data_IF_474814649052
#
_entry.id   IF_474814649052
#
_cell.length_a   1.000
_cell.length_b   1.000
_cell.length_c   1.000
_cell.angle_alpha   90.00
_cell.angle_beta   90.00
_cell.angle_gamma   90.00
#
_symmetry.space_group_name_H-M   'P 1'
#
loop_
_entity.id
_entity.type
_entity.pdbx_description
1 polymer ?
#
# COMPACT_ATOMS: atom_id res chain seq x y z
N UNK A 1 -52.88 -63.06 86.24
CA UNK A 1 -51.33 -63.17 86.33
C UNK A 1 -50.59 -63.17 85.18
N UNK A 2 -49.17 -61.72 85.04
CA UNK A 2 -48.56 -61.52 83.98
C UNK A 2 -47.84 -62.49 83.20
N UNK A 3 -48.00 -62.56 81.92
CA UNK A 3 -46.72 -63.13 80.86
C UNK A 3 -47.48 -62.41 79.87
N UNK A 4 -45.62 -62.40 78.73
CA UNK A 4 -45.60 -61.77 77.67
C UNK A 4 -46.14 -62.52 76.16
N UNK A 5 -45.72 -61.94 75.37
CA UNK A 5 -45.48 -62.13 74.03
C UNK A 5 -46.04 -60.83 73.19
N UNK A 6 -44.86 -59.89 72.55
CA UNK A 6 -43.87 -60.21 71.57
C UNK A 6 -45.15 -59.91 70.06
N UNK A 7 -44.93 -58.64 69.56
CA UNK A 7 -44.71 -58.09 67.82
C UNK A 7 -44.02 -57.22 67.68
N UNK A 8 -43.42 -56.88 66.53
CA UNK A 8 -41.99 -56.79 66.04
C UNK A 8 -40.99 -55.48 65.98
N UNK A 9 -40.19 -55.40 65.38
CA UNK A 9 -39.32 -54.11 64.76
C UNK A 9 -39.89 -53.70 64.16
N UNK A 10 -39.92 -52.06 64.18
CA UNK A 10 -39.68 -51.22 63.31
C UNK A 10 -38.26 -50.63 62.86
N UNK A 11 -37.89 -50.94 61.32
CA UNK A 11 -36.97 -50.18 60.63
C UNK A 11 -37.06 -48.83 60.68
N UNK A 12 -36.13 -47.97 61.23
CA UNK A 12 -35.94 -46.99 60.87
C UNK A 12 -34.93 -46.49 59.74
N UNK A 13 -35.80 -45.87 58.43
CA UNK A 13 -34.43 -45.53 57.38
C UNK A 13 -33.60 -44.31 58.44
N UNK A 14 -32.61 -44.78 57.69
CA UNK A 14 -31.35 -43.77 58.16
C UNK A 14 -31.10 -43.09 56.64
N UNK A 15 -31.93 -41.48 56.85
CA UNK A 15 -32.05 -40.45 56.02
C UNK A 15 -30.30 -40.10 56.00
N UNK A 16 -29.49 -40.66 54.86
CA UNK A 16 -28.28 -40.14 54.30
C UNK A 16 -28.41 -39.12 53.61
N UNK A 17 -28.58 -37.60 53.98
CA UNK A 17 -28.42 -36.27 53.67
C UNK A 17 -26.76 -36.23 52.68
N UNK A 18 -27.10 -36.35 51.55
CA UNK A 18 -25.95 -35.86 50.28
C UNK A 18 -25.90 -34.69 50.64
N UNK A 19 -25.09 -34.23 50.76
CA UNK A 19 -25.04 -32.65 50.63
C UNK A 19 -24.20 -32.48 49.13
N UNK A 20 -24.63 -32.55 47.90
CA UNK A 20 -24.40 -32.50 46.52
C UNK A 20 -23.98 -30.48 46.62
N UNK A 21 -22.65 -30.47 47.56
CA UNK A 21 -21.97 -29.39 47.25
C UNK A 21 -21.42 -29.15 45.28
N UNK A 22 -22.53 -28.31 44.66
CA UNK A 22 -21.90 -27.92 43.40
C UNK A 22 -20.71 -26.44 43.49
N UNK A 23 -19.99 -26.91 43.53
CA UNK A 23 -18.35 -26.50 43.43
C UNK A 23 -18.86 -25.65 41.33
N UNK A 24 -19.61 -24.69 41.57
CA UNK A 24 -19.85 -23.36 40.53
C UNK A 24 -18.30 -23.15 40.58
N UNK A 25 -17.83 -23.84 39.72
CA UNK A 25 -16.61 -22.93 38.98
C UNK A 25 -16.90 -21.50 38.66
N UNK A 26 -16.49 -20.28 39.12
CA UNK A 26 -16.34 -19.43 38.87
C UNK A 26 -15.88 -19.25 36.91
N UNK A 27 -16.89 -18.65 35.91
CA UNK A 27 -16.94 -18.87 34.70
C UNK A 27 -15.33 -18.24 34.44
N UNK A 28 -14.32 -19.01 33.74
CA UNK A 28 -12.81 -18.69 33.66
C UNK A 28 -12.82 -17.75 32.92
N UNK A 29 -12.45 -16.61 33.50
CA UNK A 29 -11.90 -14.74 33.00
C UNK A 29 -11.42 -15.33 31.45
N UNK A 30 -12.05 -14.84 30.46
CA UNK A 30 -11.78 -14.96 29.06
C UNK A 30 -10.36 -13.86 29.29
N UNK A 31 -9.48 -14.59 29.03
CA UNK A 31 -8.28 -14.02 29.03
C UNK A 31 -8.63 -13.08 27.88
N UNK A 32 -8.24 -11.41 28.01
CA UNK A 32 -8.35 -10.58 26.97
C UNK A 32 -7.12 -10.81 25.80
N UNK A 33 -8.00 -10.79 24.89
CA UNK A 33 -6.92 -10.79 23.57
C UNK A 33 -5.70 -10.45 23.37
N UNK A 34 -4.41 -10.52 23.01
CA UNK A 34 -3.81 -9.55 22.74
C UNK A 34 -3.96 -8.75 21.44
N UNK A 35 -3.56 -7.74 20.96
CA UNK A 35 -4.11 -6.72 19.89
C UNK A 35 -4.16 -7.89 18.38
N UNK A 36 -2.30 -8.22 18.27
CA UNK A 36 -2.38 -9.07 17.12
C UNK A 36 -3.54 -10.76 16.97
N UNK A 37 -3.56 -11.01 17.92
CA UNK A 37 -4.16 -12.23 17.84
C UNK A 37 -6.24 -11.76 17.75
N UNK A 38 -6.38 -10.79 18.53
CA UNK A 38 -7.72 -9.78 18.12
C UNK A 38 -7.46 -10.01 16.23
N UNK A 39 -6.68 -9.23 15.95
CA UNK A 39 -6.85 -9.40 14.62
C UNK A 39 -6.64 -10.42 13.87
N UNK A 40 -5.78 -10.87 13.91
CA UNK A 40 -6.12 -12.19 13.37
C UNK A 40 -7.36 -13.03 13.22
N UNK A 41 -7.91 -13.45 14.28
CA UNK A 41 -9.39 -14.25 14.57
C UNK A 41 -10.40 -13.06 13.63
N UNK A 42 -10.11 -11.71 14.02
CA UNK A 42 -11.50 -10.76 13.55
C UNK A 42 -11.17 -11.30 12.02
N UNK A 43 -10.21 -11.14 11.28
CA UNK A 43 -9.54 -11.37 9.80
C UNK A 43 -9.90 -12.43 9.17
N UNK A 44 -9.95 -13.49 10.10
CA UNK A 44 -10.01 -14.93 9.77
C UNK A 44 -11.29 -15.51 9.61
N UNK A 45 -12.25 -14.67 10.27
CA UNK A 45 -13.79 -14.92 10.25
C UNK A 45 -14.29 -13.61 8.79
N UNK A 46 -13.76 -12.84 9.02
CA UNK A 46 -13.89 -12.25 7.90
C UNK A 46 -13.53 -11.69 6.41
N UNK A 47 -12.69 -12.50 5.82
CA UNK A 47 -11.79 -12.14 4.67
C UNK A 47 -12.17 -11.48 3.48
N UNK A 48 -13.81 -12.59 3.48
CA UNK A 48 -14.36 -12.00 2.34
C UNK A 48 -14.94 -10.77 2.51
N UNK A 49 -15.56 -10.07 3.32
CA UNK A 49 -15.84 -8.83 3.14
C UNK A 49 -14.95 -7.88 3.54
N UNK A 50 -13.54 -8.26 3.74
CA UNK A 50 -12.51 -7.47 3.79
C UNK A 50 -12.06 -7.25 2.35
N UNK A 51 -12.05 -8.00 1.60
CA UNK A 51 -11.88 -8.31 0.39
C UNK A 51 -12.95 -7.12 -0.58
N UNK A 52 -14.08 -7.64 -0.60
CA UNK A 52 -15.17 -6.27 -1.35
C UNK A 52 -14.90 -5.52 -0.61
N UNK A 53 -14.83 -5.35 0.65
CA UNK A 53 -14.95 -3.38 0.92
C UNK A 53 -13.23 -2.88 0.22
N UNK A 54 -12.35 -3.42 0.43
CA UNK A 54 -11.11 -3.12 -0.22
C UNK A 54 -11.50 -2.66 -2.12
N UNK A 55 -12.20 -3.91 -2.86
CA UNK A 55 -12.54 -3.65 -3.91
C UNK A 55 -13.21 -2.37 -4.15
N UNK A 56 -14.23 -2.44 -3.37
CA UNK A 56 -15.22 -0.82 -2.98
C UNK A 56 -14.38 0.48 -3.51
N UNK A 57 -13.35 0.77 -2.41
CA UNK A 57 -12.59 1.40 -2.69
C UNK A 57 -11.63 1.55 -3.73
N UNK A 58 -11.31 0.30 -4.31
CA UNK A 58 -10.65 0.28 -5.86
C UNK A 58 -10.93 1.21 -6.40
N UNK A 59 -12.79 0.71 -6.94
CA UNK A 59 -13.71 0.85 -7.26
C UNK A 59 -13.88 2.79 -7.74
N UNK A 60 -13.30 3.29 -6.94
CA UNK A 60 -13.29 4.80 -7.35
C UNK A 60 -12.22 5.30 -7.79
N UNK A 61 -12.36 6.04 -8.90
CA UNK A 61 -10.83 6.42 -9.46
C UNK A 61 -10.26 7.17 -9.23
N UNK A 62 -9.02 7.63 -8.26
CA UNK A 62 -8.24 8.56 -7.88
C UNK A 62 -7.15 9.52 -8.73
N UNK A 63 -6.92 9.53 -9.37
CA UNK A 63 -6.05 10.76 -9.86
C UNK A 63 -6.06 11.91 -9.57
N UNK A 64 -5.28 12.34 -8.94
CA UNK A 64 -4.97 13.32 -8.60
C UNK A 64 -5.63 14.95 -9.22
N UNK A 65 -5.71 15.22 -10.21
CA UNK A 65 -6.48 16.15 -11.63
C UNK A 65 -7.90 15.89 -11.23
N UNK A 66 -8.38 14.66 -10.83
CA UNK A 66 -9.43 14.36 -10.77
C UNK A 66 -10.26 14.38 -9.13
N UNK A 67 -10.39 15.65 -9.14
CA UNK A 67 -10.48 16.47 -7.63
C UNK A 67 -12.10 15.95 -7.35
N UNK A 68 -13.49 15.62 -8.26
CA UNK A 68 -14.16 14.93 -7.49
C UNK A 68 -14.14 13.45 -6.88
N UNK A 69 -13.27 12.79 -7.26
CA UNK A 69 -13.35 11.18 -7.59
C UNK A 69 -12.14 11.24 -6.14
N UNK A 70 -11.06 12.12 -6.17
CA UNK A 70 -10.41 12.56 -4.69
C UNK A 70 -11.23 12.76 -3.66
N UNK A 71 -12.47 13.26 -4.06
CA UNK A 71 -13.08 13.61 -2.52
C UNK A 71 -14.10 12.46 -2.00
N UNK A 72 -14.53 11.36 -3.46
CA UNK A 72 -14.96 10.44 -2.95
C UNK A 72 -14.45 9.36 -2.23
N UNK A 73 -12.76 9.33 -2.76
CA UNK A 73 -12.06 8.51 -1.54
C UNK A 73 -11.99 9.07 -0.54
N UNK A 74 -11.60 10.03 -0.10
CA UNK A 74 -11.62 11.11 1.11
C UNK A 74 -12.70 10.43 2.03
N UNK A 75 -14.46 11.37 1.26
CA UNK A 75 -14.94 10.92 1.76
C UNK A 75 -15.73 9.51 2.55
N UNK A 76 -15.02 8.55 1.25
CA UNK A 76 -15.10 7.25 1.83
C UNK A 76 -14.48 6.88 2.98
N UNK A 77 -13.35 7.18 2.83
CA UNK A 77 -12.00 6.85 3.69
C UNK A 77 -12.60 7.56 5.26
N UNK A 78 -12.92 8.64 5.60
CA UNK A 78 -13.44 9.68 7.00
C UNK A 78 -14.54 8.51 7.14
N UNK A 79 -15.73 8.07 6.45
CA UNK A 79 -16.68 7.35 6.88
C UNK A 79 -16.04 6.10 7.50
N UNK A 80 -15.37 5.13 6.85
CA UNK A 80 -14.90 4.00 7.83
C UNK A 80 -13.88 4.33 8.85
N UNK A 81 -12.64 4.74 9.02
CA UNK A 81 -11.95 5.40 10.22
C UNK A 81 -13.17 5.92 11.29
N UNK A 82 -14.49 6.74 11.19
CA UNK A 82 -15.29 7.28 11.86
C UNK A 82 -16.02 5.84 12.25
N UNK A 83 -16.39 4.94 11.44
CA UNK A 83 -17.02 3.73 11.54
C UNK A 83 -16.38 2.58 12.12
N UNK A 84 -14.62 2.59 12.29
CA UNK A 84 -13.74 2.28 13.16
C UNK A 84 -13.60 2.72 14.42
N UNK A 85 -13.83 3.55 14.75
CA UNK A 85 -14.16 4.51 16.38
C UNK A 85 -12.73 5.35 16.28
N UNK A 86 -12.37 5.98 15.61
CA UNK A 86 -11.38 6.67 15.03
C UNK A 86 -12.27 8.38 14.70
N UNK A 87 -11.78 9.40 15.04
CA UNK A 87 -12.21 10.69 15.57
C UNK A 87 -11.45 11.12 13.52
N UNK A 88 -12.49 11.42 12.54
CA UNK A 88 -11.79 11.35 11.05
C UNK A 88 -12.28 12.69 10.10
N UNK A 89 -11.91 13.42 10.02
CA UNK A 89 -12.22 14.71 8.66
C UNK A 89 -11.25 14.83 7.28
N UNK A 90 -12.07 15.25 6.45
CA UNK A 90 -11.22 15.44 5.13
C UNK A 90 -10.58 17.37 5.43
N UNK A 91 -9.43 17.61 5.66
CA UNK A 91 -9.08 18.66 5.42
C UNK A 91 -9.14 19.42 4.32
N UNK A 92 -8.93 20.71 3.99
CA UNK A 92 -9.34 21.35 2.59
C UNK A 92 -8.57 22.63 2.43
N UNK A 93 -7.64 22.90 1.88
CA UNK A 93 -7.13 24.41 1.27
C UNK A 93 -7.94 24.65 0.37
N UNK A 94 -7.71 26.28 0.02
CA UNK A 94 -7.97 26.50 -1.36
C UNK A 94 -6.82 25.87 -2.83
N UNK A 95 -7.40 25.07 -3.60
CA UNK A 95 -6.61 24.85 -4.62
C UNK A 95 -6.02 24.11 -4.71
N UNK A 96 -5.73 22.83 -3.48
CA UNK A 96 -5.29 21.80 -3.00
C UNK A 96 -6.63 20.81 -3.42
N UNK A 97 -6.13 19.12 -3.55
CA UNK A 97 -7.05 17.81 -2.52
C UNK A 97 -7.12 17.85 -1.18
N UNK A 98 -8.25 17.28 -0.87
CA UNK A 98 -8.09 17.32 0.71
C UNK A 98 -7.24 16.13 1.31
N UNK A 99 -6.45 16.14 2.19
CA UNK A 99 -6.19 14.88 3.30
C UNK A 99 -6.83 14.85 4.22
N UNK A 100 -7.01 13.82 4.21
CA UNK A 100 -7.95 12.68 5.21
C UNK A 100 -6.96 12.50 6.91
N UNK A 101 -7.56 13.37 7.84
CA UNK A 101 -6.90 13.24 9.25
C UNK A 101 -7.60 12.64 10.36
N UNK A 102 -7.30 11.55 10.68
CA UNK A 102 -7.99 11.01 11.67
C UNK A 102 -7.15 10.50 13.16
N UNK A 103 -7.79 10.99 14.37
CA UNK A 103 -7.23 10.82 15.65
C UNK A 103 -8.16 9.88 16.60
N UNK A 104 -6.96 9.01 17.05
CA UNK A 104 -7.42 7.96 18.38
C UNK A 104 -6.83 8.37 19.41
N UNK A 105 -7.40 9.19 20.17
CA UNK A 105 -6.64 9.69 21.59
C UNK A 105 -6.91 8.14 22.99
N UNK A 106 -6.10 7.94 23.23
CA UNK A 106 -5.97 6.48 24.22
C UNK A 106 -6.05 7.37 25.39
N UNK A 107 -6.72 7.00 26.69
CA UNK A 107 -6.59 7.40 28.02
C UNK A 107 -5.33 6.69 28.78
N UNK A 108 -4.86 8.27 29.07
CA UNK A 108 -3.30 7.98 29.70
C UNK A 108 -2.26 7.76 28.89
N UNK A 109 -2.09 8.06 26.95
CA UNK A 109 -1.23 7.65 26.73
C UNK A 109 -0.30 8.63 26.63
N UNK A 110 1.07 8.63 26.62
CA UNK A 110 2.07 9.55 26.52
C UNK A 110 2.64 9.73 25.48
N UNK A 111 2.78 8.92 24.68
CA UNK A 111 3.31 8.53 22.93
C UNK A 111 1.85 8.93 22.02
N UNK A 112 2.69 9.39 20.80
CA UNK A 112 1.56 9.34 19.55
C UNK A 112 2.20 9.20 18.49
N UNK A 113 1.50 8.22 18.10
CA UNK A 113 2.48 7.45 16.46
C UNK A 113 1.90 8.19 15.46
N UNK A 114 1.97 8.69 14.53
CA UNK A 114 2.00 9.05 13.23
C UNK A 114 1.79 7.77 12.43
N UNK A 115 0.92 7.55 11.49
CA UNK A 115 0.58 7.06 10.11
C UNK A 115 0.22 7.56 8.94
N UNK A 116 1.45 7.67 8.08
CA UNK A 116 1.35 8.14 6.41
C UNK A 116 0.71 6.87 5.40
N UNK A 117 -0.21 7.52 4.95
CA UNK A 117 -1.00 6.62 3.44
C UNK A 117 -1.11 7.31 2.72
N UNK A 118 -0.91 7.49 1.26
CA UNK A 118 -1.49 8.15 0.37
C UNK A 118 -2.99 7.42 -0.47
N UNK A 119 -4.17 8.18 -1.09
CA UNK A 119 -5.00 7.18 -1.41
C UNK A 119 -4.83 7.75 -2.73
N UNK A 120 -4.50 9.18 -3.85
CA UNK A 120 -4.49 9.18 -5.09
C UNK A 120 -3.34 8.58 -5.33
N UNK A 121 -3.38 8.12 -6.88
CA UNK A 121 -2.97 6.93 -7.86
C UNK A 121 -2.27 7.34 -9.10
N UNK A 122 -1.24 6.67 -9.70
CA UNK A 122 -0.93 7.36 -11.32
C UNK A 122 -2.65 7.00 -11.96
N UNK A 123 -1.93 8.32 -12.99
CA UNK A 123 -2.83 8.08 -14.27
C UNK A 123 -2.88 6.85 -14.64
N UNK A 124 -4.16 6.01 -15.31
CA UNK A 124 -3.93 5.01 -15.62
C UNK A 124 -5.12 4.81 -17.35
N UNK A 125 -3.84 4.85 -18.40
CA UNK A 125 -4.73 4.39 -19.97
C UNK A 125 -5.36 3.54 -19.66
N UNK A 126 -6.70 2.57 -20.02
CA UNK A 126 -7.54 1.57 -20.49
C UNK A 126 -6.74 0.74 -21.47
N UNK A 127 -6.24 1.40 -22.02
CA UNK A 127 -5.83 0.58 -23.52
C UNK A 127 -4.30 -0.22 -23.18
N UNK A 128 -3.59 0.05 -22.26
CA UNK A 128 -2.53 -0.94 -21.18
C UNK A 128 -2.81 -2.10 -20.51
N UNK A 129 -4.55 -2.01 -20.03
CA UNK A 129 -4.91 -2.58 -19.12
C UNK A 129 -5.59 -3.99 -19.75
N UNK A 130 -5.71 -4.85 -19.26
CA UNK A 130 -6.45 -6.40 -19.16
C UNK A 130 -7.63 -6.38 -19.12
N UNK A 131 -8.19 -5.32 -17.74
CA UNK A 131 -9.74 -4.84 -17.18
C UNK A 131 -9.71 -3.64 -17.07
N UNK A 132 -10.72 -3.10 -17.10
CA UNK A 132 -10.50 -1.89 -16.66
C UNK A 132 -10.02 -1.63 -15.01
N UNK A 133 -9.03 -0.06 -15.17
CA UNK A 133 -8.34 0.08 -14.18
C UNK A 133 -9.29 0.25 -12.39
N UNK A 134 -10.39 0.46 -12.87
CA UNK A 134 -11.33 1.04 -11.88
C UNK A 134 -12.36 0.22 -11.60
N UNK A 135 -12.43 -1.40 -12.32
CA UNK A 135 -13.17 -2.27 -12.45
C UNK A 135 -12.26 -3.35 -11.37
N UNK A 136 -12.23 -3.37 -9.91
CA UNK A 136 -11.26 -4.39 -9.81
C UNK A 136 -11.79 -6.00 -9.54
N UNK A 137 -10.69 -6.74 -10.22
CA UNK A 137 -11.26 -7.85 -10.41
C UNK A 137 -10.12 -8.85 -10.09
N UNK A 138 -10.51 -10.04 -9.40
CA UNK A 138 -10.16 -11.23 -8.52
C UNK A 138 -9.45 -12.24 -9.19
N UNK A 139 -8.57 -12.40 -8.99
CA UNK A 139 -7.49 -13.94 -9.74
C UNK A 139 -7.61 -14.81 -9.02
N UNK A 140 -7.50 -16.25 -9.55
CA UNK A 140 -6.88 -18.01 -8.61
C UNK A 140 -5.64 -17.33 -8.28
N UNK A 141 -4.71 -16.73 -9.37
CA UNK A 141 -3.29 -16.54 -9.04
C UNK A 141 -2.82 -15.38 -9.46
N UNK A 142 -1.35 -15.15 -9.68
CA UNK A 142 -0.97 -14.11 -10.73
C UNK A 142 -1.08 -14.20 -11.77
N UNK A 143 -1.21 -13.37 -12.73
CA UNK A 143 -1.33 -13.91 -14.47
C UNK A 143 -0.40 -13.66 -14.54
N UNK A 144 0.86 -13.55 -14.13
CA UNK A 144 2.32 -14.32 -15.08
C UNK A 144 2.38 -15.48 -14.92
N UNK A 145 1.87 -16.24 -13.71
CA UNK A 145 1.81 -17.40 -14.09
C UNK A 145 0.75 -18.12 -13.97
N UNK A 146 -0.22 -17.87 -14.93
CA UNK A 146 -1.40 -18.33 -15.65
C UNK A 146 -2.61 -18.49 -14.35
N UNK A 147 -2.94 -17.57 -13.85
CA UNK A 147 -4.25 -17.04 -13.25
C UNK A 147 -5.18 -16.64 -13.67
N UNK A 148 -6.39 -17.02 -13.70
CA UNK A 148 -7.52 -16.81 -14.12
C UNK A 148 -8.65 -15.45 -13.67
N UNK A 149 -9.73 -15.15 -14.22
CA UNK A 149 -10.65 -14.24 -13.16
C UNK A 149 -11.38 -15.35 -12.85
N UNK A 150 -11.84 -14.49 -11.45
CA UNK A 150 -12.94 -15.96 -10.53
C UNK A 150 -13.78 -14.79 -9.67
N UNK A 151 -14.97 -14.90 -9.28
CA UNK A 151 -15.73 -14.10 -8.59
C UNK A 151 -15.08 -13.96 -7.72
N UNK A 152 -15.32 -12.15 -6.72
CA UNK A 152 -15.19 -11.92 -5.68
C UNK A 152 -16.01 -13.20 -4.69
N UNK A 153 -15.09 -13.59 -3.58
CA UNK A 153 -16.46 -14.47 -2.29
C UNK A 153 -17.32 -14.04 -1.99
N UNK A 154 -18.31 -14.67 -1.54
CA UNK A 154 -19.55 -14.24 -0.87
C UNK A 154 -18.70 -14.34 0.56
N UNK A 155 -19.56 -12.99 1.26
CA UNK A 155 -19.36 -12.79 2.84
C UNK A 155 -19.16 -14.64 3.42
N UNK A 156 -18.43 -14.87 4.40
CA UNK A 156 -18.00 -16.03 5.06
C UNK A 156 -16.99 -17.58 3.87
N UNK A 157 -17.15 -16.83 3.01
CA UNK A 157 -16.34 -17.97 2.18
C UNK A 157 -14.60 -17.39 2.22
N UNK A 158 -13.89 -18.67 2.67
CA UNK A 158 -12.40 -18.17 2.15
C UNK A 158 -11.74 -17.53 1.06
N UNK A 159 -10.77 -17.23 1.41
CA UNK A 159 -10.13 -16.59 0.32
C UNK A 159 -8.47 -16.99 0.24
N UNK A 160 -8.57 -17.67 -1.01
CA UNK A 160 -6.68 -18.31 -1.59
C UNK A 160 -5.99 -17.44 -1.33
N UNK A 161 -4.64 -17.83 -0.18
CA UNK A 161 -4.01 -16.63 -0.37
C UNK A 161 -2.95 -16.01 -1.73
N UNK A 162 -3.22 -17.13 -2.52
CA UNK A 162 -2.65 -16.87 -3.85
C UNK A 162 -3.12 -16.51 -4.67
N UNK A 163 -4.64 -15.66 -4.48
CA UNK A 163 -5.72 -15.05 -4.93
C UNK A 163 -5.47 -13.56 -5.15
N UNK A 164 -4.91 -12.70 -6.31
CA UNK A 164 -4.57 -11.46 -7.12
C UNK A 164 -5.77 -10.64 -6.88
N UNK A 165 -6.14 -9.69 -5.97
CA UNK A 165 -6.59 -8.70 -6.43
C UNK A 165 -6.18 -7.72 -7.81
N UNK A 166 -6.46 -7.51 -8.81
CA UNK A 166 -6.07 -6.28 -9.94
C UNK A 166 -6.86 -4.83 -10.11
N UNK A 167 -6.35 -3.73 -9.73
CA UNK A 167 -6.99 -2.56 -9.56
C UNK A 167 -5.89 -1.77 -9.57
N UNK A 168 -6.27 -0.62 -10.26
CA UNK A 168 -5.16 0.62 -10.18
C UNK A 168 -5.20 0.93 -8.38
N UNK A 169 -3.76 1.46 -8.39
CA UNK A 169 -3.86 1.65 -6.52
C UNK A 169 -3.65 0.48 -5.88
N UNK A 170 -3.97 -0.51 -5.93
CA UNK A 170 -4.45 -1.83 -5.22
C UNK A 170 -2.84 -2.02 -4.52
N UNK A 171 -1.88 -1.63 -5.20
CA UNK A 171 -0.65 -1.92 -4.33
C UNK A 171 0.06 -0.49 -3.94
N UNK A 172 -0.52 0.51 -4.55
CA UNK A 172 0.12 1.64 -4.61
C UNK A 172 -0.80 2.86 -4.18
N UNK A 173 -1.52 3.34 -3.51
CA UNK A 173 -1.07 2.47 -2.24
C UNK A 173 -2.47 2.42 -0.89
N UNK A 174 -3.71 1.49 -1.99
CA UNK A 174 -4.53 1.83 -0.92
C UNK A 174 -4.77 0.87 -0.33
N UNK A 175 -3.69 -0.56 -0.01
CA UNK A 175 -3.69 -1.42 0.21
C UNK A 175 -3.55 -1.47 2.40
N UNK A 176 -2.66 -0.59 2.52
CA UNK A 176 -2.53 0.04 3.40
C UNK A 176 -3.51 -0.06 4.36
N UNK A 177 -4.70 0.97 3.71
CA UNK A 177 -5.91 1.87 3.95
C UNK A 177 -6.57 0.55 4.37
N UNK A 178 -7.15 -0.51 3.58
CA UNK A 178 -7.80 -1.81 3.57
C UNK A 178 -7.01 -2.60 4.65
N UNK A 179 -5.97 -2.24 5.02
CA UNK A 179 -5.61 -3.57 6.18
C UNK A 179 -5.78 -2.53 7.78
N UNK A 180 -5.79 -1.50 7.68
CA UNK A 180 -5.90 -0.79 9.08
C UNK A 180 -6.90 -0.59 9.81
N UNK A 181 -8.23 -0.93 8.34
CA UNK A 181 -10.03 -0.37 8.60
C UNK A 181 -9.61 -2.11 9.55
N UNK A 182 -9.81 -3.15 9.20
CA UNK A 182 -9.96 -4.31 10.30
C UNK A 182 -9.44 -4.44 11.25
N UNK A 183 -8.23 -3.73 11.25
CA UNK A 183 -7.25 -3.98 12.96
C UNK A 183 -8.13 -3.01 13.35
N UNK A 184 -9.02 -1.92 13.31
CA UNK A 184 -9.13 -0.68 14.18
C UNK A 184 -10.82 -1.09 14.54
N UNK A 185 -11.02 -1.68 13.86
CA UNK A 185 -12.60 -2.46 13.96
C UNK A 185 -12.45 -3.92 14.87
N UNK A 186 -11.44 -4.71 14.66
CA UNK A 186 -10.74 -5.79 15.57
C UNK A 186 -10.69 -5.38 16.85
N UNK A 187 -9.97 -4.16 17.07
CA UNK A 187 -9.68 -3.37 18.65
C UNK A 187 -10.98 -3.09 19.50
N UNK A 188 -11.56 -2.65 18.32
CA UNK A 188 -12.85 -2.03 18.89
C UNK A 188 -13.43 -3.37 19.31
N UNK A 189 -13.93 -4.33 18.65
CA UNK A 189 -14.84 -5.03 18.54
C UNK A 189 -14.14 -6.18 19.85
N UNK A 190 -12.77 -6.12 20.24
CA UNK A 190 -12.27 -7.13 21.13
C UNK A 190 -12.11 -6.28 22.25
N UNK A 191 -12.51 -5.09 22.64
CA UNK A 191 -12.10 -3.90 23.82
C UNK A 191 -10.23 -4.37 23.52
N UNK A 192 -9.48 -4.29 22.77
CA UNK A 192 -8.69 -3.76 23.01
C UNK A 192 -8.21 -2.71 22.79
N UNK A 193 -7.32 -2.12 24.06
CA UNK A 193 -6.99 -0.78 23.56
C UNK A 193 -4.98 -0.38 23.49
N UNK A 194 -5.03 -0.46 22.26
CA UNK A 194 -3.90 0.27 22.45
C UNK A 194 -2.71 1.66 23.53
N UNK A 195 -1.71 1.12 24.09
CA UNK A 195 -0.90 2.06 24.60
C UNK A 195 -0.54 3.38 24.09
N UNK A 196 -0.81 3.86 22.88
CA UNK A 196 -0.25 5.12 22.39
C UNK A 196 -1.57 6.12 21.64
N UNK A 197 -1.61 6.97 21.29
CA UNK A 197 -2.14 8.18 20.73
C UNK A 197 -2.20 7.57 19.04
N UNK A 198 -2.94 7.69 18.21
CA UNK A 198 -2.40 7.45 16.93
C UNK A 198 -3.16 8.79 15.70
N UNK A 199 -2.09 9.42 14.99
CA UNK A 199 -2.63 10.08 14.05
C UNK A 199 -2.71 9.44 13.02
N UNK A 200 -3.68 9.81 12.15
CA UNK A 200 -3.62 9.37 10.35
C UNK A 200 -3.56 10.23 9.92
N UNK A 201 -2.80 10.37 8.82
CA UNK A 201 -2.65 11.42 7.68
C UNK A 201 -2.58 11.07 6.37
N UNK A 202 -3.64 10.78 5.50
CA UNK A 202 -3.69 10.00 4.53
C UNK A 202 -3.96 11.47 3.31
N UNK A 203 -2.94 10.97 2.17
CA UNK A 203 -2.59 12.34 1.24
C UNK A 203 -3.58 12.18 0.38
N UNK A 204 -3.49 12.67 -0.51
CA UNK A 204 -4.66 13.06 -1.91
C UNK A 204 -3.61 13.50 -3.02
N UNK A 205 -2.25 13.60 -2.87
CA UNK A 205 -1.52 14.61 -3.84
C UNK A 205 -0.19 13.79 -4.14
N UNK A 206 -0.04 12.67 -3.65
CA UNK A 206 1.43 12.19 -3.52
C UNK A 206 2.18 12.04 -4.80
N UNK A 207 1.24 11.74 -5.64
CA UNK A 207 1.82 10.87 -6.93
C UNK A 207 1.48 12.09 -8.11
N UNK A 208 1.08 13.37 -7.49
CA UNK A 208 1.47 14.32 -7.88
C UNK A 208 2.46 15.56 -7.29
N UNK A 209 2.89 14.89 -6.76
CA UNK A 209 4.75 15.66 -5.95
C UNK A 209 4.05 16.26 -4.19
N UNK A 210 2.92 16.35 -3.25
CA UNK A 210 2.64 16.29 -2.52
C UNK A 210 2.65 18.10 -2.28
N UNK A 211 2.24 18.68 -3.28
CA UNK A 211 2.84 19.82 -3.66
C UNK A 211 1.97 21.22 -2.24
N UNK A 212 0.97 20.90 -2.00
CA UNK A 212 0.43 21.47 -0.22
C UNK A 212 0.38 20.65 0.56
N UNK A 213 1.23 19.69 0.79
CA UNK A 213 1.17 18.79 2.33
C UNK A 213 1.87 19.59 3.22
N UNK A 214 3.16 20.46 3.08
CA UNK A 214 3.76 20.86 3.74
C UNK A 214 2.25 22.35 4.15
N UNK A 215 2.13 23.02 3.76
CA UNK A 215 0.74 24.30 3.77
C UNK A 215 -0.33 23.20 5.00
N UNK A 216 -0.57 22.18 4.64
CA UNK A 216 -1.35 21.73 5.58
C UNK A 216 -0.84 21.26 6.88
N UNK A 217 0.74 20.52 7.09
CA UNK A 217 1.38 20.19 7.84
C UNK A 217 1.17 21.67 9.03
N UNK A 218 1.62 22.82 8.85
CA UNK A 218 1.54 24.39 9.10
C UNK A 218 0.45 24.59 9.69
N UNK A 219 -0.84 24.61 8.83
CA UNK A 219 -2.40 25.44 9.00
C UNK A 219 -2.91 24.30 10.09
N UNK A 220 -2.47 22.91 10.50
CA UNK A 220 -2.86 22.30 11.59
C UNK A 220 -1.85 21.46 12.32
N UNK A 221 -0.59 22.45 12.62
CA UNK A 221 0.16 22.01 13.26
C UNK A 221 0.01 21.38 14.61
N UNK A 222 -0.92 22.15 15.33
CA UNK A 222 -0.95 21.57 16.68
C UNK A 222 -1.36 20.38 16.88
N UNK A 223 -2.08 19.32 15.71
CA UNK A 223 -2.43 18.36 15.22
C UNK A 223 -1.63 16.96 15.28
N UNK A 224 0.05 18.13 14.44
CA UNK A 224 1.02 16.90 13.84
C UNK A 224 1.85 16.80 14.81
N UNK A 225 2.38 18.36 15.27
CA UNK A 225 3.29 18.32 16.29
C UNK A 225 3.49 17.29 17.63
N UNK A 226 2.31 16.79 18.13
CA UNK A 226 2.80 15.88 19.12
C UNK A 226 3.01 14.99 18.65
N UNK A 227 3.20 13.88 17.26
CA UNK A 227 3.81 13.18 16.75
C UNK A 227 5.28 12.31 16.73
N UNK A 228 5.02 11.60 17.79
CA UNK A 228 6.84 11.13 18.25
C UNK A 228 7.28 10.86 17.32
N UNK A 229 6.36 9.66 16.16
CA UNK A 229 7.21 8.70 15.38
C UNK A 229 6.29 8.89 14.30
N UNK A 230 6.81 8.72 12.61
CA UNK A 230 5.91 8.58 11.36
C UNK A 230 6.49 6.88 10.97
N UNK A 231 5.20 6.36 10.77
CA UNK A 231 4.91 5.01 10.11
C UNK A 231 4.65 5.45 8.99
N UNK A 232 5.58 4.84 7.41
CA UNK A 232 5.12 5.24 6.24
C UNK A 232 4.98 3.77 5.95
N UNK A 233 3.37 4.04 5.18
CA UNK A 233 3.07 2.37 4.74
C UNK A 233 3.25 2.44 3.10
N UNK A 234 4.21 3.15 2.29
CA UNK A 234 4.36 3.07 1.17
C UNK A 234 5.39 2.22 0.88
N UNK A 235 5.41 1.47 0.83
CA UNK A 235 7.12 0.73 -0.03
C UNK A 235 7.05 -0.24 -0.25
N UNK A 236 8.01 -0.80 -1.18
CA UNK A 236 7.59 -1.85 -1.65
C UNK A 236 8.15 -3.38 -0.56
N UNK A 237 7.47 -4.78 -1.44
CA UNK A 237 7.61 -6.10 -0.15
C UNK A 237 9.10 -6.01 -0.69
N UNK A 238 9.71 -6.60 0.09
CA UNK A 238 11.36 -7.24 -0.48
C UNK A 238 11.08 -8.90 -1.04
N UNK A 239 11.57 -8.82 -2.12
CA UNK A 239 11.77 -9.74 -2.84
C UNK A 239 11.89 -11.24 -2.34
N UNK A 240 11.92 -11.66 -1.45
CA UNK A 240 11.35 -13.02 -0.73
C UNK A 240 10.13 -13.05 -0.03
N UNK A 241 9.46 -11.96 0.14
CA UNK A 241 7.82 -12.08 0.83
C UNK A 241 8.20 -11.87 1.87
N UNK A 242 9.41 -10.80 2.51
CA UNK A 242 9.31 -11.33 4.17
C UNK A 242 8.88 -9.70 4.29
N UNK A 243 8.46 -9.24 5.51
CA UNK A 243 8.51 -8.03 6.34
C UNK A 243 9.68 -7.24 6.40
N UNK A 244 9.85 -5.67 5.71
CA UNK A 244 10.63 -4.85 5.63
C UNK A 244 10.17 -3.70 6.57
N UNK A 245 11.61 -3.24 7.03
CA UNK A 245 11.49 -1.40 7.54
C UNK A 245 12.58 -1.08 6.76
N UNK A 246 12.27 0.35 5.99
CA UNK A 246 13.20 1.03 5.90
C UNK A 246 13.15 2.08 6.14
N UNK A 247 14.52 2.81 6.17
CA UNK A 247 15.13 3.79 7.41
C UNK A 247 15.35 4.92 6.26
N UNK A 248 15.33 4.41 5.03
CA UNK A 248 15.83 6.35 4.14
C UNK A 248 15.20 5.69 2.25
N UNK A 249 14.92 6.54 2.10
CA UNK A 249 14.66 6.69 0.54
C UNK A 249 15.74 7.63 0.04
N UNK A 250 15.33 7.78 -1.60
CA UNK A 250 16.59 8.69 -1.79
C UNK A 250 15.20 9.88 -2.38
N UNK A 251 16.04 10.79 -2.79
CA UNK A 251 15.51 12.37 -2.95
C UNK A 251 15.43 12.36 -4.49
N UNK A 252 14.23 12.80 -4.97
CA UNK A 252 14.20 12.64 -6.63
C UNK A 252 14.34 14.23 -6.81
N UNK A 253 14.72 14.94 -8.06
CA UNK A 253 14.70 15.97 -8.88
C UNK A 253 14.66 15.91 -10.07
N UNK A 254 13.29 16.53 -11.02
CA UNK A 254 13.04 16.51 -12.05
C UNK A 254 13.54 17.81 -13.32
N UNK A 255 13.95 17.73 -14.11
CA UNK A 255 14.48 18.70 -15.41
C UNK A 255 13.78 18.36 -16.36
N UNK A 256 13.57 19.69 -16.65
CA UNK A 256 12.96 19.54 -18.30
C UNK A 256 13.83 20.85 -19.04
N UNK A 257 14.58 19.67 -20.09
CA UNK A 257 15.52 20.35 -20.86
C UNK A 257 14.44 20.27 -22.45
N UNK A 258 14.69 21.36 -23.16
CA UNK A 258 14.26 22.13 -24.27
C UNK A 258 16.07 22.05 -25.59
N UNK A 259 15.52 21.48 -26.08
CA UNK A 259 16.46 21.60 -27.59
C UNK A 259 16.04 21.90 -28.68
N UNK A 260 16.18 23.24 -29.31
CA UNK A 260 15.61 23.82 -30.23
C UNK A 260 16.57 23.50 -31.69
N UNK A 261 16.05 23.59 -32.49
CA UNK A 261 16.65 23.13 -33.82
C UNK A 261 16.64 24.42 -35.05
N UNK A 262 16.52 24.10 -35.99
CA UNK A 262 15.71 25.09 -36.81
C UNK A 262 14.41 25.37 -36.55
N UNK A 263 14.27 27.14 -37.09
CA UNK A 263 12.50 27.45 -36.98
C UNK A 263 11.29 26.85 -37.64
N UNK A 264 11.58 25.75 -38.17
CA UNK A 264 10.41 25.31 -38.98
C UNK A 264 11.20 23.93 -38.97
N UNK A 265 9.88 22.69 -38.98
CA UNK A 265 10.22 21.42 -39.56
C UNK A 265 10.89 21.28 -41.28
N UNK A 266 11.51 20.38 -40.94
CA UNK A 266 13.13 20.15 -42.66
C UNK A 266 12.02 18.80 -43.33
N UNK A 267 12.64 18.89 -44.39
CA UNK A 267 12.95 17.41 -44.94
C UNK A 267 13.77 16.72 -44.76
N UNK A 268 13.88 15.68 -43.86
CA UNK A 268 15.48 14.85 -43.79
C UNK A 268 15.96 14.39 -45.03
N UNK A 269 15.05 14.43 -45.99
CA UNK A 269 16.16 14.03 -47.46
C UNK A 269 17.05 15.46 -47.57
N UNK A 270 16.21 16.68 -47.74
CA UNK A 270 17.44 17.77 -48.06
C UNK A 270 17.99 18.24 -47.39
N UNK A 271 17.99 18.12 -46.01
CA UNK A 271 18.55 18.90 -45.06
C UNK A 271 19.48 17.97 -44.14
N UNK A 272 18.72 16.51 -44.38
CA UNK A 272 19.98 15.53 -43.55
C UNK A 272 21.40 15.70 -43.46
N UNK A 273 22.10 15.33 -42.35
CA UNK A 273 23.31 15.91 -42.30
C UNK A 273 23.97 17.29 -42.78
N UNK A 274 23.22 18.44 -42.94
CA UNK A 274 23.29 19.51 -42.89
C UNK A 274 22.91 20.48 -41.67
N UNK A 275 21.28 20.41 -41.55
CA UNK A 275 20.98 20.94 -40.31
C UNK A 275 21.23 20.36 -38.97
N UNK A 276 21.31 20.85 -38.09
CA UNK A 276 21.42 20.92 -36.69
C UNK A 276 19.51 19.33 -36.68
N UNK A 277 20.01 18.37 -35.56
CA UNK A 277 19.20 17.36 -35.50
C UNK A 277 18.62 17.67 -33.88
N UNK A 278 17.98 18.26 -33.13
CA UNK A 278 17.47 18.13 -32.06
C UNK A 278 17.27 17.23 -31.53
N UNK A 279 16.92 15.80 -32.00
CA UNK A 279 17.12 14.49 -31.29
C UNK A 279 18.24 14.19 -31.04
N UNK A 280 19.05 13.88 -31.95
CA UNK A 280 20.55 13.81 -32.24
C UNK A 280 21.10 14.43 -31.14
N UNK A 281 21.16 15.66 -30.67
CA UNK A 281 22.20 16.82 -29.70
C UNK A 281 21.04 16.43 -28.72
N UNK A 282 20.11 15.95 -28.25
CA UNK A 282 19.43 15.53 -27.00
C UNK A 282 19.95 14.59 -26.37
N UNK A 283 19.92 13.37 -27.68
CA UNK A 283 20.76 12.12 -27.11
C UNK A 283 22.08 12.06 -26.82
N UNK A 284 22.75 12.96 -27.26
CA UNK A 284 24.59 13.24 -26.37
C UNK A 284 24.75 13.61 -25.95
N UNK A 285 23.78 14.74 -25.49
CA UNK A 285 23.52 15.88 -24.15
C UNK A 285 23.17 14.22 -23.05
N UNK A 286 22.41 13.27 -23.58
CA UNK A 286 22.10 12.66 -22.01
C UNK A 286 22.57 11.49 -22.20
N UNK A 287 23.21 11.11 -22.79
CA UNK A 287 25.21 9.99 -23.22
C UNK A 287 26.06 10.39 -22.28
N UNK A 288 26.25 12.05 -22.40
CA UNK A 288 27.49 12.64 -22.13
C UNK A 288 26.80 12.93 -20.33
N UNK A 289 25.70 13.05 -19.73
CA UNK A 289 25.64 12.83 -18.33
C UNK A 289 26.13 11.94 -17.61
N UNK A 290 26.43 10.52 -17.93
CA UNK A 290 26.70 9.40 -17.25
C UNK A 290 28.08 8.38 -18.03
N UNK A 291 28.87 7.85 -17.02
CA UNK A 291 30.24 7.09 -17.89
C UNK A 291 29.68 5.86 -18.33
N UNK A 292 29.47 5.34 -19.27
CA UNK A 292 28.70 4.39 -19.92
C UNK A 292 29.00 2.89 -19.18
N UNK A 293 30.48 3.03 -18.98
CA UNK A 293 31.22 1.83 -18.44
C UNK A 293 30.59 1.69 -16.91
N UNK A 294 31.14 2.61 -16.34
CA UNK A 294 30.75 2.50 -14.64
C UNK A 294 29.40 3.10 -13.98
N UNK A 295 28.76 3.81 -15.38
CA UNK A 295 27.13 4.31 -14.60
C UNK A 295 27.02 5.36 -13.57
N UNK A 296 28.69 5.65 -13.83
CA UNK A 296 28.63 6.97 -12.42
C UNK A 296 28.12 8.35 -13.06
N UNK A 297 27.74 9.06 -12.76
CA UNK A 297 27.15 10.60 -12.56
C UNK A 297 28.28 11.13 -13.30
N UNK A 298 28.45 12.40 -14.69
CA UNK A 298 29.47 13.08 -15.56
C UNK A 298 29.23 14.85 -15.05
N UNK A 299 28.28 14.84 -14.41
CA UNK A 299 27.71 16.24 -14.16
C UNK A 299 28.47 17.02 -12.96
N UNK A 300 29.27 18.20 -13.17
CA UNK A 300 30.49 18.53 -12.50
C UNK A 300 29.21 18.92 -10.83
N UNK A 301 30.35 18.86 -10.00
CA UNK A 301 29.50 18.99 -8.61
C UNK A 301 28.49 18.14 -8.16
N UNK A 302 28.26 17.00 -8.80
CA UNK A 302 26.97 16.14 -8.79
C UNK A 302 27.45 15.48 -6.85
N UNK A 303 28.54 14.98 -7.17
CA UNK A 303 29.19 14.16 -5.75
C UNK A 303 29.63 15.23 -4.61
N UNK A 304 29.25 16.46 -4.77
CA UNK A 304 30.38 17.31 -3.57
C UNK A 304 29.65 16.98 -2.49
N UNK A 305 28.25 16.92 -2.44
CA UNK A 305 27.32 16.57 -0.83
C UNK A 305 27.32 15.60 -0.69
N UNK A 306 27.98 14.14 -1.23
CA UNK A 306 27.34 12.71 -0.85
C UNK A 306 28.49 12.23 0.37
N UNK A 307 27.56 11.79 1.27
CA UNK A 307 28.04 11.43 2.39
C UNK A 307 29.06 9.99 1.99
N UNK A 308 30.51 9.81 2.27
CA UNK A 308 30.94 9.26 2.13
C UNK A 308 30.71 7.61 2.89
N UNK A 309 30.35 6.62 2.11
CA UNK A 309 29.80 5.65 2.88
C UNK A 309 30.61 4.76 4.33
N UNK A 310 29.76 4.36 5.89
CA UNK A 310 30.16 4.14 7.06
C UNK A 310 30.98 3.10 6.93
N UNK A 311 31.57 2.59 8.16
CA UNK A 311 31.80 1.25 8.52
C UNK A 311 30.41 0.64 9.00
N UNK A 312 29.40 1.22 9.54
CA UNK A 312 28.23 0.48 10.04
C UNK A 312 27.03 0.37 8.05
N UNK A 313 27.05 1.15 7.31
CA UNK A 313 26.43 1.13 6.39
C UNK A 313 27.36 -0.28 5.16
N UNK A 314 28.43 0.14 5.51
CA UNK A 314 29.27 -1.46 4.83
C UNK A 314 28.93 -2.42 5.33
N UNK A 315 28.95 -2.92 6.18
CA UNK A 315 28.01 -3.51 7.56
C UNK A 315 27.09 -4.46 7.05
N UNK A 316 25.95 -3.34 6.57
CA UNK A 316 24.54 -3.66 6.38
C UNK A 316 24.93 -3.95 5.13
N UNK A 317 25.35 -3.70 4.03
CA UNK A 317 25.34 -3.80 2.42
C UNK A 317 26.02 -5.47 2.30
N UNK A 318 26.82 -5.54 3.25
CA UNK A 318 27.29 -7.10 3.38
C UNK A 318 26.40 -8.27 3.36
N UNK A 319 25.85 -7.79 4.84
CA UNK A 319 24.56 -8.64 4.82
C UNK A 319 23.61 -8.70 4.08
N UNK A 320 23.32 -7.26 3.35
CA UNK A 320 22.00 -7.45 2.04
C UNK A 320 22.81 -8.06 0.61
N UNK A 321 23.83 -8.09 0.75
CA UNK A 321 24.52 -8.91 -0.49
C UNK A 321 24.33 -10.08 -0.54
N UNK A 322 24.44 -10.94 0.61
CA UNK A 322 24.74 -12.17 0.46
C UNK A 322 23.38 -12.59 0.63
N UNK A 323 21.80 -11.94 0.59
CA UNK A 323 20.69 -12.55 1.12
C UNK A 323 20.54 -12.45 -0.56
N UNK A 324 20.11 -11.49 -0.85
CA UNK A 324 19.78 -10.89 -2.42
C UNK A 324 20.60 -11.67 -3.70
N UNK A 325 22.00 -11.48 -4.00
CA UNK A 325 22.38 -12.86 -4.76
C UNK A 325 21.92 -13.92 -4.86
N UNK A 326 21.36 -14.49 -3.67
CA UNK A 326 20.54 -15.83 -4.16
C UNK A 326 19.48 -15.61 -4.88
N UNK A 327 18.61 -14.58 -4.61
CA UNK A 327 17.13 -14.40 -5.16
C UNK A 327 17.52 -13.77 -6.82
N UNK A 328 18.51 -13.11 -7.09
CA UNK A 328 18.50 -12.05 -8.16
C UNK A 328 18.97 -13.54 -9.77
N UNK A 329 17.98 -14.54 -9.54
CA UNK A 329 18.55 -15.44 -10.75
C UNK A 329 17.40 -15.39 -12.02
N UNK A 330 17.37 -13.94 -12.67
CA UNK A 330 16.49 -13.65 -13.11
C UNK A 330 17.23 -13.11 -14.72
N UNK A 331 17.06 -13.96 -15.81
CA UNK A 331 17.65 -13.40 -16.72
C UNK A 331 16.97 -11.88 -17.36
N UNK A 332 18.12 -11.30 -17.35
CA UNK A 332 17.86 -9.38 -18.60
C UNK A 332 16.63 -9.32 -18.81
N UNK A 333 15.91 -8.47 -18.98
CA UNK A 333 15.10 -8.06 -19.95
C UNK A 333 15.37 -7.71 -21.45
N UNK A 334 14.93 -8.25 -21.67
CA UNK A 334 15.45 -8.44 -23.76
C UNK A 334 14.23 -7.12 -23.99
N UNK A 335 15.00 -5.44 -24.19
CA UNK A 335 14.25 -4.46 -24.41
C UNK A 335 14.49 -4.69 -26.16
N UNK A 336 13.71 -4.66 -26.98
CA UNK A 336 13.52 -4.71 -28.36
C UNK A 336 12.76 -3.69 -28.67
N UNK A 337 13.79 -2.72 -29.34
CA UNK A 337 13.81 -1.56 -29.96
C UNK A 337 13.37 -1.03 -31.23
N UNK A 338 12.01 -1.69 -31.43
CA UNK A 338 11.51 -1.37 -32.53
C UNK A 338 11.16 0.28 -33.03
N UNK A 339 12.02 0.74 -33.95
CA UNK A 339 12.08 2.40 -33.99
C UNK A 339 11.02 2.28 -35.59
N UNK A 340 10.16 2.40 -35.16
CA UNK A 340 9.62 3.15 -36.62
C UNK A 340 9.17 4.42 -36.67
N UNK A 341 10.36 5.02 -37.71
CA UNK A 341 10.14 6.16 -38.55
C UNK A 341 9.03 6.54 -39.02
N UNK A 342 7.91 7.18 -38.40
CA UNK A 342 6.36 7.59 -39.29
C UNK A 342 6.82 8.93 -39.26
N UNK A 343 7.20 9.80 -40.46
CA UNK A 343 6.78 11.02 -40.85
C UNK A 343 5.65 11.08 -41.24
N UNK A 344 4.64 12.09 -40.55
CA UNK A 344 3.10 12.77 -40.61
C UNK A 344 3.63 14.24 -40.24
N UNK A 345 3.33 14.94 -40.49
CA UNK A 345 3.58 16.59 -40.88
C UNK A 345 3.54 17.60 -40.13
N UNK A 346 3.70 18.46 -39.56
CA UNK A 346 3.74 19.43 -38.98
C UNK A 346 4.15 19.46 -37.33
N UNK A 347 4.31 17.69 -37.00
CA UNK A 347 4.72 17.97 -35.60
C UNK A 347 5.81 16.64 -35.64
N UNK A 348 7.13 17.14 -35.32
CA UNK A 348 8.19 15.19 -35.30
C UNK A 348 7.83 15.48 -33.45
N UNK A 349 6.82 14.64 -33.31
CA UNK A 349 7.45 13.61 -32.06
C UNK A 349 7.93 12.69 -32.46
N UNK A 350 8.91 12.47 -31.48
CA UNK A 350 9.66 11.27 -31.16
C UNK A 350 8.93 10.46 -29.90
N UNK A 351 7.98 9.57 -30.53
CA UNK A 351 7.60 8.62 -30.23
C UNK A 351 8.04 7.58 -29.53
N UNK A 352 9.09 7.60 -28.45
CA UNK A 352 9.88 6.22 -28.34
C UNK A 352 8.57 5.62 -27.21
N UNK A 353 7.77 4.34 -27.78
CA UNK A 353 7.59 3.67 -27.05
C UNK A 353 8.10 2.40 -26.26
N UNK A 354 8.16 2.59 -25.05
CA UNK A 354 9.10 1.57 -24.77
C UNK A 354 7.97 0.32 -24.22
N UNK A 355 7.93 -0.81 -25.21
CA UNK A 355 7.04 -1.42 -24.71
C UNK A 355 7.67 -2.70 -23.95
N UNK A 356 7.39 -2.69 -23.06
CA UNK A 356 7.86 -4.00 -21.59
C UNK A 356 6.28 -4.13 -21.98
N UNK A 357 6.54 -5.92 -21.84
CA UNK A 357 5.69 -6.81 -22.05
C UNK A 357 5.49 -7.48 -23.96
N UNK A 358 5.66 -8.94 -23.97
CA UNK A 358 5.59 -8.90 -25.15
C UNK A 358 5.87 -10.13 -25.93
N UNK A 359 6.10 -11.20 -25.79
CA UNK A 359 6.17 -12.46 -26.58
C UNK A 359 5.94 -12.53 -27.87
N UNK A 360 6.07 -12.39 -28.76
CA UNK A 360 5.29 -11.98 -30.43
C UNK A 360 6.26 -13.59 -30.77
N UNK A 361 5.54 -14.47 -30.50
CA UNK A 361 5.78 -15.60 -31.64
C UNK A 361 4.18 -15.30 -32.55
N UNK A 362 4.59 -15.55 -34.00
CA UNK A 362 3.82 -15.96 -35.19
C UNK A 362 2.47 -15.35 -35.32
N UNK A 363 2.96 -14.32 -36.65
CA UNK A 363 1.99 -14.77 -38.12
C UNK A 363 2.48 -13.91 -38.79
N UNK A 364 2.15 -14.31 -40.30
CA UNK A 364 3.77 -13.93 -41.02
C UNK A 364 3.34 -12.33 -41.81
#
# INVERSE_FOLDING_TARGET
>A
MSTRSVVPSGARPVVLLGLALLVCAPPAAAQALSGPEAARRWREAREAEILREFADLLAIPNVAADRENIRRNADWIVARLEGAGVDAEALTLPGANPIVVGELRVPGATRTLGVYVHYDGQPADPANWTHDPWQPTLYSRSMEVGGTPVPLPAPGEPVDPEARLYGRSAGDDKAPIGALLPVLRSFRDAGVVPTSNVVFLFDGEEEAGSEHLGDYLETWRERFDPVDVWLFFDGPVHASGRPQLTFGVRGVTGLSVTVYGATRSLHSGHYGNWAPVPGQRLAELLASMKDAESGRVLVDGFYDTVEPIGEAERRALAFHETRESRLVERPAQEVTLDLVAVVLGEKAELVARLDAFGDHRDVP
#
